data_IF_442439683632
#
_entry.id   IF_442439683632
#
_cell.length_a   1.000
_cell.length_b   1.000
_cell.length_c   1.000
_cell.angle_alpha   90.00
_cell.angle_beta   90.00
_cell.angle_gamma   90.00
#
_symmetry.space_group_name_H-M   'P 1'
#
loop_
_entity.id
_entity.type
_entity.pdbx_description
1 polymer ?
#
# COMPACT_ATOMS: atom_id res chain seq x y z
N UNK A 1 -47.82 -15.14 2.91
CA UNK A 1 -47.74 -13.82 2.22
C UNK A 1 -47.64 -13.90 0.68
N UNK A 2 -48.02 -13.68 0.02
CA UNK A 2 -47.38 -13.17 -1.44
C UNK A 2 -45.74 -12.59 -1.21
N UNK A 3 -45.24 -12.94 -2.00
CA UNK A 3 -43.63 -13.09 -2.33
C UNK A 3 -43.85 -11.37 -2.74
N UNK A 4 -42.94 -10.35 -2.33
CA UNK A 4 -42.92 -8.78 -2.33
C UNK A 4 -42.42 -9.08 -3.66
N UNK A 5 -42.87 -8.72 -4.75
CA UNK A 5 -42.55 -8.52 -6.19
C UNK A 5 -41.26 -7.40 -6.68
N UNK A 6 -39.96 -8.17 -6.51
CA UNK A 6 -38.69 -7.29 -6.76
C UNK A 6 -38.99 -6.19 -7.90
N UNK A 7 -38.58 -4.86 -7.34
CA UNK A 7 -38.78 -4.21 -8.56
C UNK A 7 -38.44 -4.39 -10.32
N UNK A 8 -38.17 -5.41 -10.70
CA UNK A 8 -37.32 -5.61 -12.00
C UNK A 8 -38.75 -6.67 -12.44
N UNK A 9 -39.20 -7.09 -11.50
CA UNK A 9 -40.21 -8.50 -11.90
C UNK A 9 -41.56 -8.31 -12.93
N UNK A 10 -41.63 -7.04 -13.71
CA UNK A 10 -42.95 -6.90 -14.36
C UNK A 10 -43.48 -7.57 -15.04
N UNK A 11 -42.18 -8.41 -15.87
CA UNK A 11 -42.46 -9.13 -17.24
C UNK A 11 -42.12 -10.65 -16.66
N UNK A 12 -41.89 -11.21 -15.30
CA UNK A 12 -42.10 -12.29 -15.31
C UNK A 12 -43.47 -12.93 -14.78
N UNK A 13 -43.01 -14.33 -14.99
CA UNK A 13 -44.70 -14.73 -15.02
C UNK A 13 -44.78 -15.88 -13.40
N UNK A 14 -43.27 -16.04 -12.99
CA UNK A 14 -42.72 -16.82 -11.77
C UNK A 14 -42.09 -15.80 -10.85
N UNK A 15 -42.08 -16.37 -9.88
CA UNK A 15 -40.78 -15.67 -8.32
C UNK A 15 -39.55 -16.32 -8.69
N UNK A 16 -38.31 -15.77 -8.72
CA UNK A 16 -37.14 -16.16 -8.25
C UNK A 16 -36.68 -16.99 -7.76
N UNK A 17 -36.18 -17.95 -7.66
CA UNK A 17 -35.97 -19.17 -7.20
C UNK A 17 -35.11 -18.92 -5.88
N UNK A 18 -35.66 -19.45 -4.59
CA UNK A 18 -34.54 -18.97 -3.36
C UNK A 18 -32.98 -19.39 -3.38
N UNK A 19 -32.84 -20.03 -4.16
CA UNK A 19 -31.17 -20.81 -4.30
C UNK A 19 -30.61 -19.49 -5.67
N UNK A 20 -31.29 -18.97 -6.24
CA UNK A 20 -30.67 -17.99 -7.14
C UNK A 20 -30.62 -17.29 -6.29
N UNK A 21 -31.38 -16.35 -5.88
CA UNK A 21 -31.56 -15.28 -4.73
C UNK A 21 -30.50 -15.16 -3.68
N UNK A 22 -29.80 -16.42 -2.86
CA UNK A 22 -28.79 -16.44 -2.38
C UNK A 22 -27.99 -16.37 -2.82
N UNK A 23 -27.42 -17.42 -4.44
CA UNK A 23 -26.18 -16.98 -5.14
C UNK A 23 -25.88 -15.78 -5.68
N UNK A 24 -27.08 -15.16 -6.16
CA UNK A 24 -26.56 -14.03 -6.61
C UNK A 24 -26.37 -12.26 -5.24
N UNK A 25 -26.99 -12.41 -4.20
CA UNK A 25 -26.94 -11.49 -3.34
C UNK A 25 -25.46 -11.11 -3.15
N UNK A 26 -25.20 -10.02 -2.92
CA UNK A 26 -23.69 -9.09 -2.67
C UNK A 26 -23.85 -8.59 -1.24
N UNK A 27 -25.11 -8.51 -0.27
CA UNK A 27 -25.64 -7.43 0.65
C UNK A 27 -24.28 -7.89 1.54
N UNK A 28 -23.66 -9.05 1.88
CA UNK A 28 -22.43 -9.49 2.79
C UNK A 28 -21.67 -9.41 2.98
N UNK A 29 -20.93 -8.59 1.40
CA UNK A 29 -19.57 -7.95 1.38
C UNK A 29 -20.16 -6.26 0.98
N UNK A 30 -21.41 -5.92 0.18
CA UNK A 30 -21.07 -4.63 -0.77
C UNK A 30 -21.88 -3.91 0.50
N UNK A 31 -22.66 -4.09 1.89
CA UNK A 31 -23.17 -3.35 2.92
C UNK A 31 -22.03 -2.27 3.31
N UNK A 32 -20.87 -2.40 3.13
CA UNK A 32 -19.78 -1.63 3.18
C UNK A 32 -19.96 -0.62 2.46
N UNK A 33 -20.60 -0.21 1.19
CA UNK A 33 -20.07 0.71 0.54
C UNK A 33 -21.84 2.02 0.84
N UNK A 34 -22.55 1.27 2.11
CA UNK A 34 -23.78 2.21 2.29
C UNK A 34 -23.15 4.12 2.48
N UNK A 35 -22.20 4.45 2.89
CA UNK A 35 -21.76 5.81 2.93
C UNK A 35 -21.74 5.86 1.34
N UNK A 36 -20.78 5.57 0.64
CA UNK A 36 -20.75 6.15 -1.14
C UNK A 36 -22.25 6.03 -1.57
N UNK A 37 -23.26 4.98 -1.43
CA UNK A 37 -24.03 4.94 -2.13
C UNK A 37 -25.47 6.51 -1.54
N UNK A 38 -25.11 6.51 -0.42
CA UNK A 38 -26.05 7.53 -0.12
C UNK A 38 -25.45 9.04 -0.23
N UNK A 39 -24.21 9.31 -0.59
CA UNK A 39 -23.57 10.24 -1.17
C UNK A 39 -23.71 10.31 -2.61
N UNK A 40 -23.53 9.21 -2.85
CA UNK A 40 -24.25 9.14 -4.94
C UNK A 40 -25.67 9.82 -4.85
N UNK A 41 -26.03 8.81 -4.14
CA UNK A 41 -27.53 9.56 -4.31
C UNK A 41 -28.02 10.77 -3.61
N UNK A 42 -27.59 11.00 -2.86
CA UNK A 42 -27.70 12.48 -2.71
C UNK A 42 -27.33 13.87 -3.14
N UNK A 43 -26.21 13.46 -3.75
CA UNK A 43 -26.16 14.38 -5.58
C UNK A 43 -26.75 13.92 -6.50
N UNK A 44 -27.69 12.98 -6.83
CA UNK A 44 -28.43 12.80 -7.99
C UNK A 44 -29.71 13.48 -7.76
N UNK A 45 -30.27 12.77 -6.47
CA UNK A 45 -31.24 14.00 -6.10
C UNK A 45 -31.16 15.28 -6.42
N UNK A 46 -30.10 16.16 -5.85
CA UNK A 46 -29.91 17.20 -6.35
C UNK A 46 -29.42 18.20 -7.55
N UNK A 47 -29.05 16.92 -8.12
CA UNK A 47 -29.35 17.41 -10.06
C UNK A 47 -30.49 17.04 -10.41
N UNK A 48 -31.61 16.11 -10.33
CA UNK A 48 -32.63 16.08 -10.88
C UNK A 48 -33.03 16.94 -10.28
N UNK A 49 -33.07 17.47 -9.34
CA UNK A 49 -34.16 19.00 -8.92
C UNK A 49 -33.25 19.91 -9.70
N UNK A 50 -32.19 20.13 -9.82
CA UNK A 50 -31.61 21.60 -10.30
C UNK A 50 -31.66 21.17 -12.03
N UNK A 51 -32.12 20.18 -12.66
CA UNK A 51 -32.22 19.69 -13.79
C UNK A 51 -34.12 20.32 -13.81
N UNK A 52 -34.60 20.21 -13.17
CA UNK A 52 -36.42 20.38 -13.13
C UNK A 52 -37.09 19.26 -13.18
N UNK A 53 -36.27 17.60 -13.33
CA UNK A 53 -36.73 16.37 -13.62
C UNK A 53 -37.56 16.09 -12.38
N UNK A 54 -37.18 16.45 -10.90
CA UNK A 54 -37.79 16.11 -9.87
C UNK A 54 -38.16 17.71 -8.82
N UNK A 55 -39.66 18.12 -8.45
CA UNK A 55 -39.46 18.88 -7.74
C UNK A 55 -38.62 19.43 -6.57
N UNK A 56 -38.26 20.64 -6.42
CA UNK A 56 -36.82 20.47 -4.73
C UNK A 56 -37.78 20.01 -3.86
N UNK A 57 -38.98 20.56 -3.40
CA UNK A 57 -39.21 20.02 -2.54
C UNK A 57 -39.53 18.50 -1.87
N UNK A 58 -39.51 17.40 -3.33
CA UNK A 58 -39.07 16.06 -3.48
C UNK A 58 -37.73 15.53 -3.11
N UNK A 59 -36.63 16.51 -4.24
CA UNK A 59 -35.50 16.36 -4.01
C UNK A 59 -35.11 16.67 -2.43
N UNK A 60 -35.88 17.43 -1.66
CA UNK A 60 -35.34 17.91 -0.57
C UNK A 60 -36.14 16.95 0.45
N UNK A 61 -37.11 15.86 0.43
CA UNK A 61 -37.97 14.32 0.65
C UNK A 61 -37.17 13.67 0.91
N UNK A 62 -36.84 13.49 -0.07
CA UNK A 62 -35.31 12.41 -0.67
C UNK A 62 -34.11 12.24 0.28
N UNK A 63 -33.39 13.58 -0.06
CA UNK A 63 -32.04 13.73 1.06
C UNK A 63 -32.57 14.00 2.21
N UNK A 64 -32.84 13.95 3.00
CA UNK A 64 -33.59 14.33 4.03
C UNK A 64 -33.72 12.53 4.87
N UNK A 65 -34.60 11.66 3.97
CA UNK A 65 -34.70 10.41 3.60
C UNK A 65 -33.34 9.68 4.00
N UNK A 66 -32.80 9.67 2.69
CA UNK A 66 -31.45 9.24 2.91
C UNK A 66 -30.00 9.60 3.87
N UNK A 67 -30.40 10.85 4.41
CA UNK A 67 -29.71 11.05 5.73
C UNK A 67 -29.91 10.78 6.92
N UNK A 68 -31.54 10.32 7.04
CA UNK A 68 -31.89 9.44 8.43
C UNK A 68 -31.48 8.45 8.16
N UNK A 69 -31.21 7.41 6.91
CA UNK A 69 -30.65 6.21 6.83
C UNK A 69 -29.61 6.03 7.11
N UNK A 70 -28.64 6.75 6.49
CA UNK A 70 -27.12 6.83 7.05
C UNK A 70 -26.96 7.14 8.17
N UNK A 71 -27.89 7.51 9.25
CA UNK A 71 -27.56 8.27 10.61
C UNK A 71 -28.20 6.89 11.32
N UNK A 72 -29.14 6.09 11.01
CA UNK A 72 -29.53 4.60 11.43
C UNK A 72 -28.28 3.53 11.12
N UNK A 73 -27.55 3.76 10.00
CA UNK A 73 -26.97 2.80 9.38
C UNK A 73 -25.19 2.73 10.84
N UNK A 74 -24.99 4.32 10.80
CA UNK A 74 -23.84 4.65 11.75
C UNK A 74 -23.90 4.44 13.27
N UNK A 75 -25.20 4.39 13.46
CA UNK A 75 -25.67 4.01 15.22
C UNK A 75 -26.02 2.16 15.02
N UNK A 76 -25.76 1.61 13.71
CA UNK A 76 -25.90 0.08 13.75
C UNK A 76 -27.45 -0.32 14.31
N UNK A 77 -28.45 0.72 14.30
CA UNK A 77 -30.24 0.60 14.08
C UNK A 77 -30.81 0.25 12.66
N UNK A 78 -29.94 0.02 11.40
CA UNK A 78 -30.38 -0.15 10.37
C UNK A 78 -30.79 -2.16 10.89
N UNK A 79 -31.83 -2.00 10.50
CA UNK A 79 -31.62 -3.98 9.87
C UNK A 79 -31.73 -4.14 8.50
N UNK A 80 -30.88 -4.80 7.90
CA UNK A 80 -30.63 -5.42 6.33
C UNK A 80 -31.50 -6.89 6.24
N UNK A 81 -32.41 -6.82 5.61
CA UNK A 81 -33.19 -7.83 4.86
C UNK A 81 -32.57 -8.45 4.15
N UNK A 82 -32.41 -10.13 4.49
CA UNK A 82 -31.63 -10.87 3.38
C UNK A 82 -32.25 -11.36 2.73
N UNK A 83 -33.24 -10.97 2.40
CA UNK A 83 -33.86 -11.03 1.02
C UNK A 83 -33.64 -9.75 -0.22
N UNK A 84 -32.66 -8.62 0.94
CA UNK A 84 -32.35 -7.80 -0.21
C UNK A 84 -31.44 -8.17 -1.24
N UNK A 85 -31.21 -8.16 -2.40
CA UNK A 85 -29.86 -8.49 -2.92
C UNK A 85 -28.96 -8.14 -2.97
N UNK A 86 -28.68 -6.60 -2.73
CA UNK A 86 -27.50 -5.45 -2.53
C UNK A 86 -28.17 -4.17 -1.54
N UNK A 87 -26.63 -3.66 -1.13
CA UNK A 87 -26.91 -2.51 -0.17
C UNK A 87 -27.98 -1.55 -0.91
N UNK A 88 -27.60 -1.42 -2.23
CA UNK A 88 -28.34 -0.46 -2.78
C UNK A 88 -30.36 -0.49 -2.75
N UNK A 89 -30.50 -2.34 -3.21
CA UNK A 89 -31.97 -2.55 -3.24
C UNK A 89 -32.51 -2.37 -1.55
N UNK A 90 -31.51 -2.08 -0.42
CA UNK A 90 -31.61 -1.94 1.14
C UNK A 90 -32.13 -0.73 1.40
N UNK A 91 -31.13 0.17 0.51
CA UNK A 91 -31.48 1.34 0.83
C UNK A 91 -32.43 2.36 -0.12
N UNK A 92 -33.03 1.73 -1.22
CA UNK A 92 -34.08 2.21 -1.90
C UNK A 92 -35.33 2.10 -1.64
N UNK A 93 -35.40 0.72 -1.00
CA UNK A 93 -36.61 0.23 0.21
C UNK A 93 -36.79 0.77 1.20
N UNK A 94 -36.04 0.89 2.28
CA UNK A 94 -36.11 1.41 2.93
C UNK A 94 -36.54 2.91 2.92
N UNK A 95 -35.89 3.82 1.58
CA UNK A 95 -36.16 4.97 1.66
C UNK A 95 -38.20 5.16 1.16
N UNK A 96 -38.24 4.35 0.09
CA UNK A 96 -39.75 3.76 -0.13
C UNK A 96 -40.63 4.05 1.39
N UNK A 97 -40.08 3.06 1.73
CA UNK A 97 -41.07 2.89 2.84
C UNK A 97 -40.70 3.52 4.00
N UNK A 98 -40.00 4.90 4.31
CA UNK A 98 -40.04 6.16 4.75
C UNK A 98 -40.54 7.13 4.01
N UNK A 99 -40.35 7.26 3.14
CA UNK A 99 -41.40 8.77 2.24
C UNK A 99 -42.36 8.04 1.10
N UNK A 100 -42.39 7.28 0.97
CA UNK A 100 -43.62 6.54 0.08
C UNK A 100 -43.00 6.49 -1.39
N UNK A 101 -43.62 7.12 -2.10
CA UNK A 101 -43.81 7.17 -3.92
C UNK A 101 -42.69 8.22 -3.92
N UNK A 102 -42.76 9.42 -3.60
CA UNK A 102 -41.39 10.23 -3.59
C UNK A 102 -39.81 9.56 -4.03
N UNK A 103 -39.55 8.23 -2.75
CA UNK A 103 -38.77 7.91 -2.87
C UNK A 103 -38.21 6.70 -3.91
N UNK A 104 -39.57 6.61 -4.72
CA UNK A 104 -38.94 5.97 -6.37
C UNK A 104 -38.72 6.43 -7.22
N UNK A 105 -38.76 7.89 -6.82
CA UNK A 105 -38.34 9.14 -7.61
C UNK A 105 -36.40 8.98 -7.95
N UNK A 106 -36.13 8.80 -7.12
CA UNK A 106 -34.55 8.53 -7.40
C UNK A 106 -33.90 7.62 -8.10
N UNK A 107 -34.65 6.68 -8.50
CA UNK A 107 -34.31 5.80 -9.55
C UNK A 107 -34.26 6.66 -10.59
N UNK A 108 -34.51 7.75 -11.24
CA UNK A 108 -34.97 8.39 -12.56
C UNK A 108 -33.80 9.06 -13.04
N UNK A 109 -33.45 8.26 -14.38
CA UNK A 109 -32.08 8.47 -14.92
C UNK A 109 -31.15 7.58 -14.64
N UNK A 110 -30.92 6.68 -13.53
CA UNK A 110 -30.28 5.83 -12.96
C UNK A 110 -30.11 4.65 -13.72
N UNK A 111 -29.31 3.90 -13.57
CA UNK A 111 -29.51 2.22 -13.39
C UNK A 111 -28.51 2.04 -12.51
N UNK A 112 -28.46 0.26 -12.27
CA UNK A 112 -27.64 -0.01 -11.00
C UNK A 112 -26.55 -0.09 -11.66
N UNK A 113 -26.12 0.07 -12.56
CA UNK A 113 -24.79 -0.88 -13.30
C UNK A 113 -23.91 1.06 -12.99
N UNK A 114 -24.33 2.23 -13.54
CA UNK A 114 -23.75 3.76 -13.04
C UNK A 114 -23.68 3.78 -11.56
N UNK A 115 -24.54 3.52 -11.01
CA UNK A 115 -24.45 3.94 -9.33
C UNK A 115 -23.48 2.75 -8.86
N UNK A 116 -23.62 1.60 -8.95
CA UNK A 116 -22.27 0.65 -8.47
C UNK A 116 -21.16 1.22 -9.14
N UNK A 117 -20.94 1.42 -10.32
CA UNK A 117 -19.62 2.36 -10.73
C UNK A 117 -18.94 3.17 -10.06
N UNK A 118 -20.20 3.88 -9.49
CA UNK A 118 -19.99 5.26 -8.72
C UNK A 118 -19.59 4.98 -7.22
N UNK A 119 -20.19 4.05 -6.90
CA UNK A 119 -19.84 3.35 -5.73
C UNK A 119 -18.38 3.39 -5.08
N UNK A 120 -18.08 2.32 -6.19
CA UNK A 120 -16.68 1.37 -5.96
C UNK A 120 -15.62 2.62 -6.12
N UNK A 121 -16.02 3.68 -7.36
CA UNK A 121 -14.96 4.82 -7.18
C UNK A 121 -14.86 5.87 -6.11
N UNK A 122 -16.02 6.10 -5.27
CA UNK A 122 -16.11 7.10 -4.19
C UNK A 122 -15.40 5.84 -3.04
N UNK A 123 -15.80 4.50 -2.80
CA UNK A 123 -15.00 3.94 -1.63
C UNK A 123 -13.71 3.78 -1.91
N UNK A 124 -13.07 3.70 -3.48
CA UNK A 124 -11.18 3.26 -3.60
C UNK A 124 -10.80 4.42 -3.46
N UNK A 125 -11.74 6.11 -3.88
CA UNK A 125 -10.96 6.93 -3.52
C UNK A 125 -10.56 7.50 -1.98
N UNK A 126 -11.77 7.04 -1.43
CA UNK A 126 -11.53 7.16 0.27
C UNK A 126 -10.61 6.52 0.65
N UNK A 127 -10.45 5.23 0.45
CA UNK A 127 -9.32 4.07 0.73
C UNK A 127 -8.32 4.67 0.49
N UNK A 128 -7.80 5.01 -0.71
CA UNK A 128 -6.21 5.51 -1.79
C UNK A 128 -6.16 6.54 -0.51
N UNK A 129 -6.58 7.88 -0.30
CA UNK A 129 -6.65 8.98 0.92
C UNK A 129 -6.23 7.99 1.95
N UNK A 130 -7.00 7.21 2.54
CA UNK A 130 -6.26 6.77 3.43
C UNK A 130 -5.03 5.72 3.86
N UNK A 131 -4.96 5.48 2.90
CA UNK A 131 -3.96 4.23 2.30
C UNK A 131 -2.41 5.52 2.33
N UNK A 132 -2.51 6.59 1.63
CA UNK A 132 -1.40 7.34 1.44
C UNK A 132 -1.08 7.96 2.33
N UNK A 133 -2.24 8.48 3.82
CA UNK A 133 -1.90 8.88 5.00
C UNK A 133 -1.14 7.88 5.83
N UNK A 134 -1.41 6.69 5.68
CA UNK A 134 -0.57 5.81 6.23
C UNK A 134 0.62 5.57 6.12
N UNK A 135 0.93 5.44 4.55
CA UNK A 135 2.44 5.41 4.07
C UNK A 135 2.76 6.80 4.10
N UNK A 136 3.01 7.77 4.09
CA UNK A 136 3.19 9.46 4.66
C UNK A 136 3.26 8.97 6.75
N UNK A 137 2.71 8.09 7.22
CA UNK A 137 3.09 8.16 8.51
C UNK A 137 4.18 7.16 8.69
N UNK A 138 4.14 6.13 7.85
CA UNK A 138 5.39 4.85 7.98
C UNK A 138 6.98 5.72 7.69
N UNK A 139 6.62 6.70 6.28
CA UNK A 139 7.70 7.11 5.71
C UNK A 139 8.64 8.41 7.07
N UNK A 140 7.72 8.65 7.97
CA UNK A 140 8.01 9.81 8.82
C UNK A 140 9.03 9.39 10.36
N UNK A 141 7.75 7.59 10.59
CA UNK A 141 8.60 6.74 11.45
C UNK A 141 9.92 6.04 11.09
N UNK A 142 10.33 5.89 9.73
CA UNK A 142 11.47 5.49 9.06
C UNK A 142 12.70 7.18 9.39
N UNK A 143 12.24 7.59 8.97
CA UNK A 143 13.02 9.52 8.92
C UNK A 143 13.49 9.28 10.07
N UNK A 144 12.81 9.10 11.32
CA UNK A 144 12.93 9.19 12.78
C UNK A 144 13.82 8.29 13.09
N UNK A 145 13.69 7.13 12.90
CA UNK A 145 14.65 5.99 13.10
C UNK A 145 15.79 6.35 12.16
N UNK A 146 15.90 6.95 11.21
CA UNK A 146 17.47 7.25 10.11
C UNK A 146 17.48 8.04 11.15
N UNK A 147 16.96 9.06 11.52
CA UNK A 147 18.15 10.43 12.50
C UNK A 147 18.62 10.29 13.71
N UNK A 148 17.99 8.80 14.40
CA UNK A 148 18.61 8.76 15.69
C UNK A 148 19.47 7.58 15.89
N UNK A 149 19.45 6.77 14.58
CA UNK A 149 20.40 5.59 13.87
C UNK A 149 21.64 6.02 12.96
N UNK A 150 21.56 7.90 13.04
CA UNK A 150 22.80 8.67 12.07
C UNK A 150 23.84 7.89 12.01
N UNK A 151 24.54 7.55 13.03
CA UNK A 151 26.10 7.06 13.42
C UNK A 151 26.08 5.37 13.27
N UNK A 152 24.96 4.77 13.60
CA UNK A 152 24.82 3.30 13.78
C UNK A 152 25.53 2.61 12.37
N UNK A 153 26.96 2.53 12.69
CA UNK A 153 27.42 1.21 11.43
C UNK A 153 26.69 0.32 11.19
N UNK A 154 26.58 -0.79 10.32
CA UNK A 154 26.27 -2.07 10.44
C UNK A 154 26.84 -2.53 8.70
N UNK A 155 27.11 -3.92 8.77
CA UNK A 155 27.15 -4.75 7.51
C UNK A 155 26.17 -4.39 6.34
N UNK A 156 26.71 -3.79 5.04
CA UNK A 156 26.19 -3.84 3.75
C UNK A 156 26.23 -5.43 3.76
N UNK A 157 25.08 -6.05 2.68
CA UNK A 157 24.93 -7.46 2.30
C UNK A 157 24.60 -7.37 0.94
N UNK A 158 25.13 -8.16 0.10
CA UNK A 158 25.16 -8.66 -1.45
C UNK A 158 25.02 -10.28 -1.77
N UNK A 159 24.22 -10.56 -1.97
CA UNK A 159 24.07 -12.29 -2.41
C UNK A 159 24.15 -12.58 -0.82
N UNK A 160 23.65 -12.29 -0.12
CA UNK A 160 24.20 -12.42 1.31
C UNK A 160 25.29 -12.81 2.16
N UNK A 161 26.09 -12.48 1.19
CA UNK A 161 27.30 -12.05 2.13
C UNK A 161 27.50 -10.26 2.59
N UNK A 162 28.26 -10.46 3.28
CA UNK A 162 28.91 -8.97 3.63
C UNK A 162 30.02 -8.65 2.76
N UNK A 163 29.76 -7.44 2.46
CA UNK A 163 30.12 -6.60 1.55
C UNK A 163 30.92 -4.94 1.77
N UNK A 164 30.02 -4.20 2.20
CA UNK A 164 31.19 -2.91 2.62
C UNK A 164 30.17 -2.49 3.78
N UNK A 165 30.64 -1.71 4.83
CA UNK A 165 29.92 -1.07 5.90
C UNK A 165 29.43 0.29 5.04
N UNK A 166 27.89 0.37 6.03
CA UNK A 166 26.50 1.03 5.57
C UNK A 166 25.75 1.68 6.94
N UNK A 167 25.51 2.66 6.86
CA UNK A 167 24.70 3.25 8.00
C UNK A 167 23.41 2.91 8.20
N UNK A 168 22.77 1.87 9.37
CA UNK A 168 21.77 2.11 9.41
C UNK A 168 20.94 2.62 8.92
N UNK A 169 21.03 4.08 9.19
CA UNK A 169 20.05 5.18 8.56
C UNK A 169 19.98 5.20 7.11
N UNK A 170 21.34 5.06 6.38
CA UNK A 170 21.06 4.67 4.84
C UNK A 170 20.11 3.35 4.47
N UNK A 171 20.18 2.96 5.32
CA UNK A 171 19.26 1.43 4.77
C UNK A 171 17.94 1.54 5.23
N UNK A 172 17.63 2.17 6.27
CA UNK A 172 16.31 2.82 6.68
C UNK A 172 15.89 3.67 5.50
N UNK A 173 16.69 4.68 4.87
CA UNK A 173 15.87 5.70 3.95
C UNK A 173 15.90 4.65 2.94
N UNK A 174 16.58 3.87 2.53
CA UNK A 174 16.13 2.82 1.15
C UNK A 174 14.84 2.36 1.11
N UNK A 175 14.31 2.20 2.09
CA UNK A 175 12.62 1.76 2.67
C UNK A 175 11.97 2.61 2.38
N UNK A 176 12.31 3.74 2.47
CA UNK A 176 11.74 5.63 2.78
C UNK A 176 11.47 5.83 1.26
N UNK A 177 12.11 5.02 0.70
CA UNK A 177 12.54 5.88 -1.47
C UNK A 177 11.26 5.07 -1.73
N UNK A 178 11.50 3.73 -1.28
CA UNK A 178 10.59 2.77 -1.94
C UNK A 178 9.11 2.94 -2.04
N UNK A 179 8.89 3.42 -0.51
CA UNK A 179 7.50 3.57 -0.17
C UNK A 179 7.23 5.26 -0.45
N UNK A 180 8.14 6.21 -0.91
CA UNK A 180 8.08 7.39 -1.86
C UNK A 180 7.56 6.99 -3.34
N UNK A 181 7.85 5.57 -4.08
CA UNK A 181 7.10 5.18 -5.08
C UNK A 181 6.24 4.69 -5.29
N UNK A 182 5.63 4.08 -4.04
CA UNK A 182 4.46 3.70 -3.99
C UNK A 182 3.45 5.09 -3.48
N UNK A 183 3.82 5.67 -2.83
CA UNK A 183 2.91 7.00 -2.84
C UNK A 183 2.49 7.99 -3.93
N UNK A 184 3.57 7.83 -4.77
CA UNK A 184 3.11 8.51 -6.14
C UNK A 184 2.61 7.33 -7.33
N UNK A 185 2.89 6.21 -7.17
CA UNK A 185 2.36 5.79 -7.55
C UNK A 185 0.34 5.18 -7.50
N UNK A 186 0.17 5.51 -6.37
CA UNK A 186 -1.00 5.90 -5.57
C UNK A 186 -1.87 7.05 -5.94
N UNK A 187 -1.21 8.17 -6.12
CA UNK A 187 -1.64 9.44 -6.30
C UNK A 187 -1.34 9.25 -8.00
N UNK A 188 -0.95 8.35 -8.57
CA UNK A 188 -1.19 8.61 -9.86
C UNK A 188 -2.79 7.66 -10.46
N UNK A 189 -2.74 6.69 -10.05
CA UNK A 189 -3.59 5.75 -9.53
C UNK A 189 -5.33 6.46 -8.96
N UNK A 190 -4.83 7.52 -8.27
CA UNK A 190 -6.70 8.12 -8.02
C UNK A 190 -6.67 8.98 -8.80
N UNK A 191 -6.03 9.45 -9.81
CA UNK A 191 -6.49 10.49 -11.34
C UNK A 191 -7.12 9.56 -11.70
N UNK A 192 -6.89 8.35 -12.79
CA UNK A 192 -8.12 7.48 -12.89
C UNK A 192 -9.65 6.87 -12.37
N UNK A 193 -8.86 6.79 -10.76
CA UNK A 193 -9.98 6.83 -10.34
C UNK A 193 -11.15 7.60 -9.97
N UNK A 194 -10.41 8.84 -9.96
CA UNK A 194 -11.18 10.55 -9.90
C UNK A 194 -12.20 10.98 -10.74
N UNK A 195 -12.89 10.16 -11.70
CA UNK A 195 -13.99 10.38 -13.03
C UNK A 195 -14.97 9.51 -12.48
N UNK A 196 -15.96 11.15 -13.03
CA UNK A 196 -17.34 10.56 -12.76
C UNK A 196 -18.16 9.58 -13.67
N UNK A 197 -18.65 8.33 -13.37
CA UNK A 197 -19.77 7.44 -14.02
C UNK A 197 -20.93 7.61 -13.76
N UNK A 198 -21.58 7.88 -13.14
CA UNK A 198 -22.65 8.33 -13.06
C UNK A 198 -23.68 9.46 -14.10
N UNK A 199 -24.40 8.92 -14.87
CA UNK A 199 -25.52 9.40 -15.74
C UNK A 199 -25.13 8.76 -17.42
N UNK A 200 -24.34 7.57 -17.30
CA UNK A 200 -23.49 6.43 -17.80
C UNK A 200 -25.27 6.09 -17.89
N UNK A 201 -26.45 5.50 -17.06
CA UNK A 201 -27.38 4.57 -17.00
C UNK A 201 -26.31 2.74 -16.99
N UNK A 202 -27.25 2.39 -18.08
CA UNK A 202 -27.05 1.35 -18.36
C UNK A 202 -25.93 0.50 -18.99
N UNK A 203 -25.71 1.25 -19.80
CA UNK A 203 -24.82 1.57 -21.07
C UNK A 203 -24.64 2.49 -22.15
N UNK A 204 -26.12 3.20 -22.25
CA UNK A 204 -26.41 4.38 -23.37
C UNK A 204 -26.40 5.75 -23.01
N UNK A 205 -26.35 6.11 -21.86
CA UNK A 205 -27.02 6.94 -21.49
C UNK A 205 -28.13 7.41 -20.73
N UNK A 206 -29.08 8.70 -21.22
CA UNK A 206 -30.71 8.70 -20.29
C UNK A 206 -30.96 9.90 -21.53
N UNK A 207 -32.31 9.25 -22.52
CA UNK A 207 -33.07 10.75 -22.78
C UNK A 207 -33.66 11.51 -22.10
N UNK A 208 -33.15 11.58 -20.47
CA UNK A 208 -33.91 13.01 -19.93
C UNK A 208 -32.88 13.93 -19.48
N UNK A 209 -32.99 15.45 -19.70
CA UNK A 209 -31.64 16.52 -19.69
C UNK A 209 -31.18 16.47 -18.33
N UNK A 210 -30.59 15.27 -17.67
CA UNK A 210 -29.39 15.09 -16.84
C UNK A 210 -28.19 16.50 -16.93
N UNK A 211 -27.60 17.08 -16.07
CA UNK A 211 -26.45 17.67 -16.15
C UNK A 211 -25.63 16.26 -14.83
N UNK A 212 -24.38 15.88 -15.85
CA UNK A 212 -23.61 15.12 -15.00
C UNK A 212 -22.66 15.53 -14.35
N UNK A 213 -22.05 17.29 -15.19
CA UNK A 213 -21.03 18.59 -14.37
C UNK A 213 -21.76 18.70 -13.50
N UNK A 214 -22.46 18.81 -12.85
CA UNK A 214 -23.28 19.30 -11.87
C UNK A 214 -23.08 18.13 -10.64
N UNK A 215 -23.47 16.97 -11.20
CA UNK A 215 -23.55 15.89 -10.17
C UNK A 215 -21.81 15.55 -10.08
N UNK A 216 -21.02 15.52 -10.91
CA UNK A 216 -19.15 15.89 -10.75
C UNK A 216 -18.51 17.14 -9.88
N UNK A 217 -19.05 18.34 -9.96
CA UNK A 217 -19.37 18.79 -9.00
C UNK A 217 -19.60 19.33 -7.53
N UNK A 218 -21.06 18.39 -7.14
CA UNK A 218 -21.45 17.80 -6.06
C UNK A 218 -20.76 16.76 -5.85
N UNK A 219 -20.05 15.93 -5.91
CA UNK A 219 -19.31 14.76 -5.31
C UNK A 219 -17.66 15.14 -5.78
N UNK A 220 -17.41 16.56 -6.27
CA UNK A 220 -15.55 17.25 -6.30
C UNK A 220 -15.03 15.58 -7.29
N UNK A 221 -15.62 14.93 -8.18
CA UNK A 221 -14.93 14.68 -9.34
C UNK A 221 -14.40 15.95 -10.75
N UNK A 222 -12.77 16.10 -10.64
CA UNK A 222 -12.89 16.92 -11.65
C UNK A 222 -12.65 16.84 -13.21
N UNK A 223 -13.72 15.69 -13.67
CA UNK A 223 -14.22 15.11 -14.82
C UNK A 223 -15.16 14.35 -14.84
N UNK A 224 -15.66 14.01 -15.80
CA UNK A 224 -16.92 13.13 -16.15
C UNK A 224 -16.50 12.19 -17.43
N UNK A 225 -16.41 10.60 -16.91
CA UNK A 225 -16.40 9.83 -18.49
C UNK A 225 -17.14 9.94 -19.78
N UNK A 226 -16.15 9.64 -20.78
CA UNK A 226 -16.37 10.15 -21.86
C UNK A 226 -17.11 9.27 -22.91
N UNK A 227 -17.41 8.04 -22.95
CA UNK A 227 -18.29 7.10 -23.26
C UNK A 227 -19.05 6.31 -21.94
N UNK A 228 -20.14 6.00 -22.28
CA UNK A 228 -21.35 5.03 -21.40
C UNK A 228 -21.10 3.66 -21.15
N UNK A 229 -20.60 2.85 -22.67
CA UNK A 229 -20.51 1.78 -22.67
C UNK A 229 -18.88 1.53 -21.66
N UNK A 230 -17.85 1.97 -22.23
CA UNK A 230 -16.92 1.74 -21.42
C UNK A 230 -16.91 1.84 -19.92
N UNK A 231 -17.60 3.13 -19.26
CA UNK A 231 -18.09 3.46 -18.00
C UNK A 231 -18.44 2.22 -17.28
N UNK A 232 -19.72 1.55 -18.17
CA UNK A 232 -20.32 0.67 -16.71
C UNK A 232 -19.45 -0.53 -16.57
N UNK A 233 -18.61 -0.96 -17.44
CA UNK A 233 -17.61 -2.09 -17.86
C UNK A 233 -16.24 -1.49 -17.15
N UNK A 234 -15.71 -0.60 -17.38
CA UNK A 234 -14.10 -0.07 -16.64
C UNK A 234 -14.17 -0.85 -15.38
N UNK A 235 -13.32 -1.64 -14.94
CA UNK A 235 -12.15 -1.69 -13.76
C UNK A 235 -11.01 -1.62 -13.47
N UNK A 236 -10.19 -1.06 -14.49
CA UNK A 236 -9.13 -0.69 -14.81
C UNK A 236 -8.65 -0.31 -14.06
N UNK A 237 -9.14 0.31 -13.09
CA UNK A 237 -8.81 1.31 -11.65
C UNK A 237 -8.58 0.49 -10.46
N UNK A 238 -9.25 -0.87 -10.46
CA UNK A 238 -9.37 -1.63 -9.50
C UNK A 238 -8.01 -2.48 -9.90
N UNK A 239 -8.17 -2.86 -11.00
CA UNK A 239 -7.24 -3.79 -11.27
C UNK A 239 -5.27 -3.04 -11.17
N UNK A 240 -5.45 -1.76 -11.11
CA UNK A 240 -4.46 -0.78 -10.80
C UNK A 240 -4.01 -0.73 -9.33
N UNK A 241 -4.96 -0.51 -8.78
CA UNK A 241 -4.97 -0.20 -6.99
C UNK A 241 -4.65 -1.57 -6.50
N UNK A 242 -4.92 -2.65 -6.78
CA UNK A 242 -4.83 -3.84 -7.01
C UNK A 242 -3.40 -4.38 -6.83
N UNK A 243 -2.74 -3.86 -8.17
CA UNK A 243 -1.15 -3.65 -8.58
C UNK A 243 -0.40 -2.60 -7.77
N UNK A 244 -0.57 -1.63 -7.56
CA UNK A 244 -0.13 -0.71 -6.77
C UNK A 244 0.39 -1.62 -4.84
N UNK A 245 -1.05 -2.12 -4.62
CA UNK A 245 -1.28 -2.68 -3.44
C UNK A 245 0.05 -3.58 -3.33
N UNK A 246 -0.07 -4.76 -3.98
CA UNK A 246 0.62 -5.82 -4.39
C UNK A 246 2.26 -5.49 -4.24
N UNK A 247 2.39 -4.36 -5.00
CA UNK A 247 3.92 -3.78 -5.22
C UNK A 247 4.20 -2.81 -3.03
N UNK A 248 3.53 -2.79 -2.99
CA UNK A 248 3.80 -1.91 -1.54
C UNK A 248 4.24 -3.19 -0.80
N UNK A 249 3.11 -4.58 -0.52
CA UNK A 249 3.38 -5.48 0.32
C UNK A 249 4.36 -6.22 -0.36
N UNK A 250 5.00 -5.93 -1.25
CA UNK A 250 6.10 -6.26 -1.58
C UNK A 250 7.50 -5.86 -1.03
N UNK A 251 7.11 -4.67 -0.73
CA UNK A 251 7.91 -3.93 -0.19
C UNK A 251 8.55 -4.09 1.62
N UNK A 252 7.04 -4.02 1.51
CA UNK A 252 6.89 -4.10 3.14
C UNK A 252 7.22 -5.85 3.61
N UNK A 253 7.22 -6.84 2.44
CA UNK A 253 7.57 -8.30 2.43
C UNK A 253 8.99 -8.47 2.95
N UNK A 254 9.68 -7.68 2.10
CA UNK A 254 11.23 -7.41 1.98
C UNK A 254 12.05 -7.03 3.12
N UNK A 255 11.21 -6.22 3.85
CA UNK A 255 11.92 -5.01 5.05
C UNK A 255 11.37 -6.48 6.18
N UNK A 256 10.19 -7.17 5.98
CA UNK A 256 10.17 -8.12 6.96
C UNK A 256 11.22 -9.14 7.06
N UNK A 257 11.56 -9.69 5.95
CA UNK A 257 12.30 -10.55 5.65
C UNK A 257 14.00 -10.19 6.64
N UNK A 258 14.52 -9.19 6.18
CA UNK A 258 15.51 -9.02 6.86
C UNK A 258 14.94 -8.40 8.40
N UNK A 259 14.33 -7.81 8.83
CA UNK A 259 14.42 -7.52 10.19
C UNK A 259 13.76 -8.90 11.05
N UNK A 260 13.28 -9.92 10.42
CA UNK A 260 13.23 -11.51 10.69
C UNK A 260 14.66 -12.28 11.12
N UNK A 261 15.37 -12.05 9.87
CA UNK A 261 16.74 -12.39 9.93
C UNK A 261 17.30 -11.71 11.13
N UNK A 262 17.63 -10.40 11.12
CA UNK A 262 18.06 -9.70 12.13
C UNK A 262 17.50 -10.14 13.45
N UNK A 263 16.35 -10.18 13.57
CA UNK A 263 16.15 -10.58 15.19
C UNK A 263 16.28 -11.97 15.39
N UNK A 264 17.08 -12.80 15.10
CA UNK A 264 17.40 -14.19 15.05
C UNK A 264 18.52 -14.13 15.84
N UNK A 265 18.84 -15.27 16.77
CA UNK A 265 20.06 -15.35 17.41
C UNK A 265 21.05 -15.46 16.83
N UNK A 266 21.64 -15.76 15.63
CA UNK A 266 22.81 -15.44 15.40
C UNK A 266 23.17 -14.38 14.51
N UNK A 267 22.08 -13.51 13.91
CA UNK A 267 22.33 -11.77 13.64
C UNK A 267 22.61 -10.68 14.92
N UNK A 268 21.03 -11.16 15.74
CA UNK A 268 20.72 -10.18 17.11
C UNK A 268 21.05 -8.71 16.63
N UNK A 269 20.64 -8.36 15.65
CA UNK A 269 21.13 -6.99 15.18
C UNK A 269 19.34 -6.07 15.62
N UNK A 270 18.48 -7.05 15.76
CA UNK A 270 17.27 -6.35 16.39
C UNK A 270 16.38 -7.08 17.06
N UNK A 271 15.71 -6.05 18.18
CA UNK A 271 14.82 -6.57 19.24
C UNK A 271 13.53 -5.91 19.04
N UNK A 272 12.58 -6.59 18.79
CA UNK A 272 11.03 -6.51 19.20
C UNK A 272 10.76 -6.51 20.44
N UNK A 273 9.64 -4.76 20.84
CA UNK A 273 9.14 -5.13 21.37
C UNK A 273 8.18 -6.97 22.04
N UNK A 274 8.18 -6.90 23.29
CA UNK A 274 6.88 -8.04 23.87
C UNK A 274 5.53 -7.88 23.08
N UNK A 275 5.39 -6.90 23.09
CA UNK A 275 3.72 -6.54 22.90
C UNK A 275 3.93 -6.59 21.13
N UNK A 276 5.00 -6.91 20.34
CA UNK A 276 4.34 -7.39 18.73
C UNK A 276 5.24 -8.67 18.38
N UNK A 277 5.53 -8.98 19.45
CA UNK A 277 6.18 -10.82 19.15
C UNK A 277 5.29 -11.25 20.21
N UNK A 278 5.10 -13.01 19.63
CA UNK A 278 4.64 -14.11 20.78
C UNK A 278 5.67 -15.25 21.31
N UNK A 279 4.83 -15.67 22.07
CA UNK A 279 6.35 -17.05 22.87
C UNK A 279 5.95 -18.32 22.63
N UNK A 280 6.06 -19.48 22.69
CA UNK A 280 6.18 -20.61 22.41
C UNK A 280 5.19 -20.95 23.54
N UNK A 281 4.27 -21.95 23.77
CA UNK A 281 3.66 -22.74 24.68
C UNK A 281 4.19 -23.83 25.33
N UNK A 282 5.59 -24.51 24.74
CA UNK A 282 6.15 -25.29 25.20
C UNK A 282 8.01 -24.67 25.83
N UNK A 283 9.00 -23.87 24.92
CA UNK A 283 9.58 -23.00 24.84
C UNK A 283 9.54 -21.90 25.43
N UNK A 284 9.75 -21.91 27.16
CA UNK A 284 9.75 -20.34 27.71
C UNK A 284 10.98 -19.65 27.12
N UNK A 285 11.43 -19.49 26.28
CA UNK A 285 12.92 -18.49 26.11
C UNK A 285 12.64 -17.66 24.59
N UNK A 286 11.68 -18.67 24.15
CA UNK A 286 11.34 -18.25 22.64
C UNK A 286 10.62 -17.58 22.77
N UNK A 287 11.01 -16.24 21.82
CA UNK A 287 10.15 -15.10 21.22
C UNK A 287 10.08 -14.63 19.63
N UNK A 288 8.70 -14.95 19.27
CA UNK A 288 8.67 -15.23 17.38
C UNK A 288 8.51 -13.90 16.86
N UNK A 289 8.90 -13.09 15.99
CA UNK A 289 8.87 -12.16 15.15
C UNK A 289 7.41 -12.77 14.40
N UNK A 290 6.21 -12.78 14.95
CA UNK A 290 4.70 -12.74 14.48
C UNK A 290 4.47 -11.90 13.32
N UNK A 291 4.58 -10.82 13.86
CA UNK A 291 3.86 -9.63 12.97
C UNK A 291 4.27 -9.62 12.05
N UNK A 292 6.22 -9.16 11.61
CA UNK A 292 6.89 -9.65 10.47
C UNK A 292 6.70 -10.96 9.55
N UNK A 293 6.69 -12.23 9.97
CA UNK A 293 5.84 -12.93 9.72
C UNK A 293 4.69 -13.44 8.71
N UNK A 294 4.23 -12.68 9.37
CA UNK A 294 2.36 -12.55 9.29
C UNK A 294 1.75 -11.44 7.93
N UNK A 295 2.88 -10.27 7.90
CA UNK A 295 3.18 -9.06 6.93
C UNK A 295 3.36 -10.01 5.66
N UNK A 296 4.26 -10.24 5.78
CA UNK A 296 5.20 -11.31 4.39
C UNK A 296 4.40 -12.42 4.17
N UNK A 297 3.85 -12.89 4.94
CA UNK A 297 2.62 -14.06 4.51
C UNK A 297 1.67 -13.28 3.36
N UNK A 298 1.15 -12.39 4.26
CA UNK A 298 -0.48 -11.93 3.56
C UNK A 298 -0.15 -11.20 2.07
N UNK A 299 1.10 -10.68 2.05
CA UNK A 299 1.85 -10.85 0.64
C UNK A 299 1.02 -11.72 -0.52
N UNK A 300 1.11 -12.87 -0.74
CA UNK A 300 0.57 -13.56 -1.20
C UNK A 300 -0.95 -13.77 -1.66
N UNK A 301 -1.36 -13.02 -0.87
CA UNK A 301 -3.05 -12.87 -0.55
C UNK A 301 -3.78 -11.65 -1.76
N UNK A 302 -2.62 -10.60 -1.65
CA UNK A 302 -2.65 -9.48 -2.27
C UNK A 302 -2.65 -9.78 -3.76
N UNK A 303 -1.76 -10.78 -4.01
CA UNK A 303 -1.24 -10.88 -5.43
C UNK A 303 -2.44 -11.51 -5.99
N UNK A 304 -2.85 -12.71 -4.68
CA UNK A 304 -4.11 -13.71 -5.24
C UNK A 304 -5.01 -12.46 -5.95
N UNK A 305 -5.83 -11.33 -4.91
CA UNK A 305 -6.40 -10.23 -5.58
C UNK A 305 -5.87 -10.07 -6.59
N UNK A 306 -5.01 -9.39 -7.15
CA UNK A 306 -4.92 -8.95 -8.46
C UNK A 306 -4.98 -9.90 -9.22
N UNK A 307 -4.54 -11.12 -9.36
CA UNK A 307 -4.70 -12.21 -9.95
C UNK A 307 -6.01 -12.45 -10.54
N UNK A 308 -6.98 -12.47 -9.31
CA UNK A 308 -8.56 -12.58 -9.48
C UNK A 308 -9.14 -11.56 -10.46
N UNK A 309 -8.67 -9.99 -10.20
CA UNK A 309 -9.33 -9.18 -11.15
C UNK A 309 -8.60 -9.12 -12.46
N UNK A 310 -7.42 -9.47 -13.03
CA UNK A 310 -7.69 -9.63 -14.49
C UNK A 310 -7.51 -10.43 -14.69
N UNK A 311 -7.99 -11.76 -14.28
CA UNK A 311 -8.83 -12.98 -15.09
C UNK A 311 -10.11 -12.96 -14.96
N UNK A 312 -10.37 -11.95 -14.11
CA UNK A 312 -12.63 -11.50 -14.47
C UNK A 312 -12.58 -10.36 -15.24
N UNK A 313 -11.46 -9.71 -15.58
CA UNK A 313 -11.62 -8.81 -16.97
C UNK A 313 -11.53 -9.86 -17.90
N UNK A 314 -10.95 -10.51 -18.41
CA UNK A 314 -10.15 -11.27 -19.49
C UNK A 314 -11.36 -11.73 -20.16
N UNK A 315 -11.74 -11.18 -21.38
CA UNK A 315 -12.64 -12.21 -22.05
C UNK A 315 -14.13 -11.57 -21.91
N UNK A 316 -14.57 -10.81 -21.18
CA UNK A 316 -15.53 -10.47 -20.73
C UNK A 316 -16.36 -9.60 -21.93
N UNK A 317 -17.30 -9.75 -22.63
CA UNK A 317 -18.18 -8.75 -23.57
C UNK A 317 -18.07 -7.65 -23.05
N UNK A 318 -18.05 -6.70 -23.59
CA UNK A 318 -18.42 -4.53 -23.57
C UNK A 318 -19.22 -4.98 -22.48
N UNK A 319 -19.59 -3.73 -22.01
CA UNK A 319 -20.30 -2.94 -20.82
C UNK A 319 -20.51 -4.12 -19.62
N UNK A 320 -21.59 -4.07 -18.68
CA UNK A 320 -21.65 -5.03 -17.46
C UNK A 320 -22.08 -6.19 -17.96
N UNK A 321 -21.56 -6.99 -17.50
CA UNK A 321 -21.91 -8.28 -17.59
C UNK A 321 -21.93 -8.77 -15.42
N UNK A 322 -22.59 -9.75 -15.38
CA UNK A 322 -22.95 -10.34 -13.34
C UNK A 322 -21.62 -10.95 -12.87
N UNK A 323 -20.69 -11.20 -13.80
CA UNK A 323 -19.50 -11.20 -13.90
C UNK A 323 -18.68 -9.91 -13.24
N UNK A 324 -18.74 -8.81 -13.01
CA UNK A 324 -18.49 -8.23 -12.60
C UNK A 324 -18.40 -7.57 -11.31
N UNK A 325 -19.71 -8.45 -10.51
CA UNK A 325 -19.94 -8.34 -9.34
C UNK A 325 -19.04 -9.22 -8.69
N UNK A 326 -17.77 -10.12 -8.68
CA UNK A 326 -16.69 -10.50 -8.13
C UNK A 326 -15.33 -9.56 -8.38
N UNK A 327 -15.71 -8.86 -9.12
CA UNK A 327 -14.56 -7.12 -8.27
C UNK A 327 -14.36 -6.75 -6.91
N UNK A 328 -15.05 -7.15 -6.21
CA UNK A 328 -15.24 -6.36 -4.67
C UNK A 328 -14.88 -7.25 -3.92
N UNK A 329 -15.18 -8.34 -3.50
CA UNK A 329 -14.38 -9.17 -2.65
C UNK A 329 -12.92 -8.92 -2.33
N UNK A 330 -12.27 -9.08 -3.62
CA UNK A 330 -10.76 -9.45 -4.04
C UNK A 330 -10.09 -7.67 -4.08
N UNK A 331 -10.98 -6.76 -4.33
CA UNK A 331 -10.39 -5.05 -3.95
C UNK A 331 -10.80 -4.98 -2.47
N UNK A 332 -11.99 -5.12 -1.92
CA UNK A 332 -11.94 -5.31 -0.27
C UNK A 332 -10.99 -6.03 0.51
N UNK A 333 -10.40 -6.99 0.26
CA UNK A 333 -9.49 -7.89 0.66
C UNK A 333 -8.08 -7.01 0.67
N UNK A 334 -8.02 -6.39 -0.54
CA UNK A 334 -6.56 -6.15 -0.86
C UNK A 334 -6.52 -4.83 0.43
N UNK A 335 -7.53 -4.27 -0.23
CA UNK A 335 -7.71 -2.66 1.07
C UNK A 335 -7.79 -3.01 2.46
N UNK A 336 -8.13 -4.06 2.87
CA UNK A 336 -8.21 -4.26 4.12
C UNK A 336 -6.80 -4.84 4.75
N UNK A 337 -6.29 -5.92 3.93
CA UNK A 337 -5.19 -6.20 4.29
C UNK A 337 -3.90 -5.27 4.36
N UNK A 338 -3.91 -4.08 3.16
CA UNK A 338 -2.58 -3.25 3.17
C UNK A 338 -3.00 -2.27 4.42
N UNK A 339 -4.37 -2.04 4.37
CA UNK A 339 -4.50 -0.88 5.59
C UNK A 339 -3.93 -1.75 7.10
N UNK A 340 -4.14 -2.78 7.44
CA UNK A 340 -3.71 -3.55 8.68
C UNK A 340 -2.14 -3.77 8.51
N UNK A 341 -1.86 -4.03 7.42
CA UNK A 341 -0.17 -4.41 7.71
C UNK A 341 0.53 -2.96 7.57
N UNK A 342 -0.18 -1.79 7.03
CA UNK A 342 0.81 -0.73 7.08
C UNK A 342 0.62 -0.04 8.77
N UNK A 343 -0.75 -0.30 9.19
CA UNK A 343 -1.07 0.14 11.00
C UNK A 343 -0.04 -0.05 11.43
N UNK A 344 -0.09 -1.73 11.72
CA UNK A 344 0.54 -2.75 12.46
C UNK A 344 2.46 -2.66 12.18
N UNK A 345 2.55 -2.36 10.76
CA UNK A 345 3.96 -2.52 10.70
C UNK A 345 4.58 -1.12 11.12
N UNK A 346 3.85 -0.34 10.98
CA UNK A 346 4.44 1.26 11.71
C UNK A 346 4.58 1.88 13.29
N UNK A 347 3.68 1.10 13.61
CA UNK A 347 3.54 0.55 14.91
C UNK A 347 4.82 -0.34 15.87
N UNK A 348 5.02 -1.38 15.23
CA UNK A 348 6.22 -2.14 15.72
C UNK A 348 7.00 -1.36 15.14
N UNK A 349 7.44 -1.03 14.32
CA UNK A 349 8.52 -0.60 14.25
C UNK A 349 9.20 0.98 14.92
N UNK A 350 8.05 1.10 15.31
CA UNK A 350 8.26 2.77 16.52
C UNK A 350 8.20 1.74 17.91
N UNK A 351 8.23 0.82 18.56
CA UNK A 351 8.89 0.03 19.15
C UNK A 351 10.03 -1.27 18.86
N UNK A 352 10.49 -0.55 17.95
CA UNK A 352 11.67 -1.76 17.73
C UNK A 352 13.01 -1.27 18.20
N UNK A 353 14.15 -1.99 18.47
CA UNK A 353 15.13 -1.56 19.01
C UNK A 353 16.32 -2.45 18.28
N UNK A 354 17.29 -1.43 17.49
CA UNK A 354 18.65 -1.90 17.32
C UNK A 354 19.76 -1.93 18.20
N UNK A 355 20.94 -3.18 17.96
CA UNK A 355 21.67 -3.39 18.78
C UNK A 355 22.82 -2.98 17.82
N UNK A 356 23.05 -1.44 18.02
CA UNK A 356 23.82 -1.11 17.51
C UNK A 356 26.17 -1.42 17.22
N UNK A 357 26.02 -1.73 18.77
CA UNK A 357 27.42 -2.48 19.29
C UNK A 357 27.34 -3.36 18.35
N UNK A 358 26.59 -4.59 18.45
CA UNK A 358 26.27 -6.20 17.57
C UNK A 358 26.57 -5.71 16.34
N UNK A 359 26.06 -4.64 15.64
CA UNK A 359 25.83 -4.17 14.00
C UNK A 359 27.73 -3.92 13.68
N UNK A 360 28.45 -2.80 14.76
CA UNK A 360 29.39 -2.58 14.85
C UNK A 360 30.37 -3.61 14.61
N UNK A 361 30.13 -4.71 15.20
CA UNK A 361 31.30 -5.89 15.61
C UNK A 361 31.29 -6.72 14.21
N UNK A 362 30.16 -6.88 13.70
CA UNK A 362 29.67 -7.52 12.57
C UNK A 362 30.27 -7.12 11.33
N UNK A 363 30.12 -5.72 11.31
CA UNK A 363 30.50 -4.50 10.08
C UNK A 363 32.32 -4.79 10.40
N UNK A 364 32.93 -4.62 10.94
CA UNK A 364 34.67 -5.26 11.87
C UNK A 364 35.24 -6.64 10.74
N UNK A 365 34.04 -7.55 10.72
CA UNK A 365 34.52 -9.06 9.85
C UNK A 365 34.03 -8.72 8.51
N UNK A 366 35.11 -10.20 8.12
CA UNK A 366 34.74 -10.33 6.29
C UNK A 366 35.83 -9.23 5.69
N UNK A 367 36.68 -8.88 5.67
CA UNK A 367 37.57 -7.86 5.20
C UNK A 367 36.68 -6.44 4.31
N UNK A 368 35.27 -6.38 5.20
CA UNK A 368 34.62 -5.17 4.26
C UNK A 368 35.21 -3.83 4.47
N UNK A 369 36.17 -3.59 4.51
CA UNK A 369 36.87 -1.97 4.22
C UNK A 369 37.96 -2.07 3.39
N UNK A 370 37.97 -3.87 2.54
CA UNK A 370 39.16 -4.41 1.62
C UNK A 370 39.08 -2.69 0.10
N UNK A 371 37.85 -2.68 0.01
CA UNK A 371 37.44 -1.54 -0.89
C UNK A 371 38.10 -0.09 -0.89
N UNK A 372 38.43 0.15 0.30
CA UNK A 372 39.15 1.54 0.61
C UNK A 372 40.45 1.37 0.79
N UNK A 373 41.18 0.17 0.65
CA UNK A 373 42.74 -0.03 0.49
C UNK A 373 42.59 0.35 -1.26
N UNK A 374 41.96 -0.65 -2.24
CA UNK A 374 41.96 0.07 -3.39
C UNK A 374 41.87 1.17 -3.73
N UNK A 375 40.60 2.20 -3.13
CA UNK A 375 40.36 3.36 -3.25
C UNK A 375 41.45 4.34 -2.82
N UNK A 376 42.49 3.75 -1.64
CA UNK A 376 43.52 4.70 -1.39
C UNK A 376 44.58 4.62 -2.39
N UNK A 377 44.70 3.44 -2.45
CA UNK A 377 45.93 3.02 -3.94
C UNK A 377 45.67 3.85 -4.60
N UNK A 378 44.31 3.67 -5.37
CA UNK A 378 43.78 5.51 -6.61
C UNK A 378 44.09 6.59 -6.00
N UNK A 379 43.76 6.81 -4.79
CA UNK A 379 44.12 8.38 -5.19
C UNK A 379 45.76 8.87 -4.94
N UNK A 380 46.62 7.75 -4.81
CA UNK A 380 47.99 7.97 -5.08
C UNK A 380 48.30 7.43 -6.55
N UNK A 381 47.27 7.52 -7.37
CA UNK A 381 48.09 7.33 -8.51
C UNK A 381 48.22 5.82 -9.25
N UNK A 382 47.54 4.88 -8.53
CA UNK A 382 47.47 3.59 -9.00
C UNK A 382 46.47 3.59 -9.86
N UNK A 383 46.71 2.58 -11.40
CA UNK A 383 45.64 1.89 -11.84
C UNK A 383 44.38 1.11 -11.10
N UNK A 384 43.10 1.17 -10.51
CA UNK A 384 42.46 0.23 -10.50
C UNK A 384 42.24 -0.79 -10.15
N UNK A 385 42.34 -1.52 -11.13
CA UNK A 385 43.02 -2.89 -11.87
C UNK A 385 43.92 -3.47 -10.79
N UNK A 386 44.80 -2.46 -10.97
CA UNK A 386 46.69 -3.27 -10.06
C UNK A 386 46.17 -2.62 -8.75
N UNK A 387 45.47 -1.70 -8.16
CA UNK A 387 44.95 -1.23 -6.87
C UNK A 387 44.19 -2.49 -6.33
N UNK A 388 43.05 -3.18 -6.82
CA UNK A 388 42.17 -4.29 -7.11
C UNK A 388 42.92 -5.37 -7.07
N UNK A 389 44.19 -5.97 -7.16
CA UNK A 389 44.96 -6.61 -7.04
C UNK A 389 46.38 -7.28 -6.34
N UNK A 390 46.86 -5.71 -5.67
CA UNK A 390 47.24 -5.87 -4.98
C UNK A 390 46.62 -6.20 -3.16
N UNK A 391 45.28 -5.27 -3.64
CA UNK A 391 44.27 -5.31 -2.21
C UNK A 391 44.12 -6.64 -2.01
N UNK A 392 43.57 -7.66 -3.02
CA UNK A 392 43.16 -8.96 -3.77
C UNK A 392 44.78 -10.16 -2.56
N UNK A 393 45.80 -9.14 -3.19
CA UNK A 393 47.05 -10.00 -2.22
C UNK A 393 46.62 -9.86 -0.94
N UNK A 394 46.49 -8.97 -0.05
CA UNK A 394 46.74 -8.29 1.24
C UNK A 394 45.33 -9.24 2.14
N UNK A 395 44.07 -9.34 1.05
CA UNK A 395 43.19 -10.01 1.68
C UNK A 395 43.45 -11.62 1.88
N UNK A 396 44.12 -12.19 0.77
CA UNK A 396 44.92 -13.44 0.82
C UNK A 396 45.96 -13.64 1.84
N UNK A 397 46.59 -12.60 2.40
CA UNK A 397 47.73 -12.95 3.64
C UNK A 397 47.01 -12.76 4.66
N UNK A 398 45.74 -12.09 5.37
CA UNK A 398 44.94 -11.93 6.34
C UNK A 398 44.44 -13.29 6.30
N UNK A 399 43.90 -13.35 5.15
CA UNK A 399 43.21 -15.36 5.07
C UNK A 399 44.31 -16.50 5.96
N UNK A 400 45.35 -16.44 4.80
CA UNK A 400 46.37 -17.18 5.56
C UNK A 400 47.04 -17.28 6.76
N UNK A 401 47.40 -16.14 7.22
CA UNK A 401 47.90 -15.96 8.40
C UNK A 401 46.51 -15.38 9.45
N UNK A 402 45.29 -15.49 9.27
CA UNK A 402 44.24 -15.86 10.12
C UNK A 402 44.28 -14.29 11.20
N UNK A 403 44.65 -13.18 10.16
CA UNK A 403 44.42 -11.79 10.61
C UNK A 403 42.91 -11.14 9.83
N UNK A 404 42.62 -10.08 10.73
CA UNK A 404 41.98 -8.91 10.18
C UNK A 404 42.64 -7.23 9.74
N UNK A 405 42.25 -6.74 8.59
CA UNK A 405 42.82 -5.85 8.09
C UNK A 405 43.43 -4.65 8.96
N UNK A 406 42.71 -4.51 10.28
CA UNK A 406 42.84 -3.98 11.12
C UNK A 406 44.26 -4.26 11.92
N UNK A 407 44.46 -5.76 12.00
CA UNK A 407 45.77 -6.10 12.77
C UNK A 407 47.06 -6.25 11.55
N UNK A 408 47.01 -5.48 10.76
CA UNK A 408 47.82 -5.12 9.94
C UNK A 408 49.00 -3.81 10.24
N UNK A 409 50.10 -3.92 10.94
CA UNK A 409 50.89 -2.53 10.04
C UNK A 409 51.59 -2.05 8.88
N UNK A 410 51.75 -0.97 8.61
CA UNK A 410 52.51 -0.34 7.76
C UNK A 410 53.43 -0.83 7.05
N UNK A 411 54.12 -1.87 7.72
CA UNK A 411 55.38 -2.37 7.22
C UNK A 411 54.85 -3.60 6.24
N UNK A 412 53.36 -4.16 6.89
CA UNK A 412 52.76 -5.60 6.31
C UNK A 412 52.02 -5.10 4.95
N UNK A 413 51.59 -3.93 4.53
CA UNK A 413 50.98 -3.29 3.90
C UNK A 413 52.10 -2.87 2.83
N UNK A 414 53.32 -2.41 3.06
CA UNK A 414 54.19 -1.72 2.22
C UNK A 414 54.80 -2.83 1.75
N UNK A 415 55.10 -3.87 2.13
CA UNK A 415 55.33 -5.09 1.16
C UNK A 415 54.64 -5.73 0.19
N UNK A 416 53.31 -5.15 -0.03
CA UNK A 416 52.89 -5.43 -1.35
C UNK A 416 52.79 -4.34 -1.92
N UNK A 417 53.07 -3.06 -1.18
CA UNK A 417 53.34 -1.67 -2.06
C UNK A 417 54.24 -0.92 -1.81
N UNK A 418 54.92 -0.38 -1.58
CA UNK A 418 56.03 0.27 -1.21
C UNK A 418 55.41 1.80 -0.86
N UNK A 419 54.36 2.19 -1.82
CA UNK A 419 53.89 3.36 -1.26
C UNK A 419 52.79 3.77 -0.42
N UNK A 420 52.28 2.26 0.54
CA UNK A 420 51.40 2.72 1.71
C UNK A 420 52.22 3.72 2.66
N UNK A 421 51.66 4.10 3.74
CA UNK A 421 51.82 5.21 4.46
C UNK A 421 51.25 4.95 5.49
N UNK A 422 51.46 5.84 7.51
CA UNK A 422 50.36 5.33 8.20
C UNK A 422 48.95 5.68 8.34
N UNK A 423 48.50 6.70 6.58
CA UNK A 423 47.03 7.30 6.54
C UNK A 423 46.21 5.81 6.15
N UNK A 424 47.03 4.78 6.33
CA UNK A 424 46.07 3.37 5.35
C UNK A 424 45.30 2.91 6.98
N UNK A 425 45.98 3.05 7.98
CA UNK A 425 45.17 2.49 9.19
C UNK A 425 43.91 3.36 9.31
N UNK A 426 44.22 4.91 9.20
CA UNK A 426 42.83 5.47 9.07
C UNK A 426 41.86 5.27 8.10
N UNK A 427 42.58 5.15 6.94
CA UNK A 427 41.51 4.84 5.79
C UNK A 427 40.69 3.59 5.86
N UNK A 428 41.01 2.25 6.14
CA UNK A 428 40.48 1.20 6.65
C UNK A 428 39.29 1.01 7.94
N UNK A 429 39.49 1.97 8.86
CA UNK A 429 38.62 2.28 9.80
C UNK A 429 37.01 2.09 9.10
N UNK A 430 35.94 1.51 10.19
CA UNK A 430 34.99 1.29 9.27
C UNK A 430 34.30 3.15 9.22
N UNK A 431 34.55 3.68 10.40
CA UNK A 431 33.93 5.35 10.46
C UNK A 431 34.75 6.23 9.42
N UNK A 432 35.73 5.72 9.09
CA UNK A 432 36.67 6.30 8.04
C UNK A 432 35.95 6.11 6.58
N UNK A 433 35.17 4.50 6.15
CA UNK A 433 34.72 3.83 5.13
C UNK A 433 33.52 4.32 5.16
N UNK A 434 32.80 4.75 6.02
CA UNK A 434 31.12 5.19 5.51
C UNK A 434 31.42 6.32 5.42
N UNK A 435 32.15 7.53 6.21
CA UNK A 435 32.40 8.82 5.56
C UNK A 435 32.79 9.42 4.65
N UNK A 436 33.65 8.39 3.95
CA UNK A 436 33.83 8.54 2.34
C UNK A 436 33.32 8.82 1.33
N UNK A 437 32.24 8.47 1.44
CA UNK A 437 31.17 8.15 0.81
C UNK A 437 30.17 9.24 0.46
N UNK A 438 30.39 10.38 0.46
CA UNK A 438 30.05 11.36 0.82
C UNK A 438 28.84 12.14 -0.72
N UNK A 439 29.14 11.26 -1.50
CA UNK A 439 28.20 12.15 -3.02
C UNK A 439 26.15 11.74 -2.36
N UNK A 440 25.53 12.48 -3.40
CA UNK A 440 24.05 12.42 -3.53
C UNK A 440 23.75 10.31 -3.79
N UNK A 441 22.97 10.56 -2.57
CA UNK A 441 22.84 8.69 -2.32
C UNK A 441 24.10 7.59 -2.07
N UNK A 442 25.19 8.23 -1.56
CA UNK A 442 26.24 7.34 -0.55
C UNK A 442 25.62 7.32 0.74
N UNK A 443 26.50 6.45 1.51
CA UNK A 443 26.42 6.42 3.10
C UNK A 443 26.79 7.10 3.87
N UNK A 444 27.29 8.16 3.90
CA UNK A 444 28.10 9.13 4.87
C UNK A 444 26.91 9.84 5.17
N UNK A 445 27.36 10.21 6.66
CA UNK A 445 25.97 11.08 7.73
C UNK A 445 25.96 12.04 7.06
N UNK A 446 26.52 12.90 6.17
CA UNK A 446 25.85 14.22 5.67
C UNK A 446 25.34 14.03 4.65
N UNK A 447 25.62 12.79 3.36
CA UNK A 447 24.78 12.45 2.44
C UNK A 447 23.19 12.08 3.04
N UNK A 448 23.21 10.53 3.53
CA UNK A 448 22.04 10.48 4.96
C UNK A 448 21.36 11.84 5.48
N UNK A 449 22.04 12.63 5.73
CA UNK A 449 21.48 13.73 6.80
C UNK A 449 20.97 14.56 5.51
N UNK A 450 21.38 14.40 4.57
CA UNK A 450 20.75 16.30 3.55
C UNK A 450 19.40 14.86 3.02
N UNK A 451 19.55 13.69 2.68
CA UNK A 451 18.28 13.30 2.32
C UNK A 451 17.23 13.34 3.38
N UNK A 452 17.27 12.95 4.46
CA UNK A 452 16.35 13.02 5.77
C UNK A 452 16.07 14.30 5.91
N UNK A 453 16.86 15.68 5.64
CA UNK A 453 16.09 17.01 5.29
C UNK A 453 15.20 17.13 4.53
N UNK A 454 15.14 16.54 3.29
CA UNK A 454 13.97 16.62 1.95
C UNK A 454 12.92 15.61 2.46
N UNK A 455 13.15 14.54 3.12
CA UNK A 455 11.60 13.85 3.45
C UNK A 455 11.31 15.02 4.45
N UNK A 456 11.56 16.07 4.91
CA UNK A 456 10.61 16.69 6.11
C UNK A 456 10.19 17.57 6.08
N UNK A 457 11.15 18.27 4.64
CA UNK A 457 9.45 19.21 4.02
C UNK A 457 8.81 18.73 3.48
#
# INVERSE_FOLDING_TARGET
>A
MPAEKKPWAGRFSEATAASVERFTSSLHYDRRLYRCDIEGSVAHATMLADCGIIAKKEAAKIIRGLKAILGDMEKGKFVFDPADEDIHMAIEKELIRRIGDTGGKLHTARSRNDQIALDMRLYLRHEVDNISAKLVGLQKQLVAMARREIKTVMPGYTHMQKAQPVLLAHYLMAFAEMFQRDQERLSDCRKRINVLPLGAAALAGTGLPIDRRRTAALLNFPAVSANSMDTVADRDYIAEFNFVASLCMAHLSRFCEDLILWSSDEFRFVEFSDAYTTGSSIMPQKKNPDVAELIRGKTARVYGDLMAILTLLKGLPMTYNRDLQEDKEPLFDAVDTLNDCLAIFTEMLAHTSFHADRMYDAAGGGFSTATDIAEYLVKKGVPFRHAHEITGGIVAYCIKHKKNLDDLIVEEFQSFYAGFDEKIEDAIKLSSSVSARRHRGGTSPSAVGERIREFEK
#
